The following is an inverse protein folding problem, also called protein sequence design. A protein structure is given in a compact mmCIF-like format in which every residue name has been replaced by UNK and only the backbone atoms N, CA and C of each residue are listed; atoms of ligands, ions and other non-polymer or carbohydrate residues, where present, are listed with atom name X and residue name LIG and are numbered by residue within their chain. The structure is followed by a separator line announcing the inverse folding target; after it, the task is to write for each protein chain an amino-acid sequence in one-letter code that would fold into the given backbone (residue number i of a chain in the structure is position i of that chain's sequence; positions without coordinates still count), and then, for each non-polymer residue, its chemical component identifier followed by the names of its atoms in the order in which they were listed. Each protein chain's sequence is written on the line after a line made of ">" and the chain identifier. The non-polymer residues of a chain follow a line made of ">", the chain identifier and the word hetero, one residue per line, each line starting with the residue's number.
data_IF_861876937236
#
_entry.id   IF_861876937236
#
_cell.length_a   1.000
_cell.length_b   1.000
_cell.length_c   1.000
_cell.angle_alpha   90.00
_cell.angle_beta   90.00
_cell.angle_gamma   90.00
#
_symmetry.space_group_name_H-M   'P 1'
#
loop_
_entity.id
_entity.type
_entity.pdbx_description
1 polymer ?
#
# COMPACT_ATOMS: atom_id res chain seq x y z
N UNK A 1 -19.89 -9.30 -23.75
CA UNK A 1 -18.39 -8.69 -23.57
C UNK A 1 -17.74 -9.51 -23.53
N UNK A 2 -16.39 -9.65 -24.33
CA UNK A 2 -16.35 -11.13 -24.88
C UNK A 2 -15.20 -11.51 -23.29
N UNK A 3 -14.91 -13.06 -23.04
CA UNK A 3 -14.50 -13.87 -21.90
C UNK A 3 -13.36 -13.04 -21.91
N UNK A 4 -12.42 -13.02 -22.57
CA UNK A 4 -10.70 -12.53 -22.73
C UNK A 4 -11.13 -11.15 -21.75
N UNK A 5 -11.58 -10.29 -22.16
CA UNK A 5 -11.56 -9.09 -21.32
C UNK A 5 -12.26 -9.07 -19.86
N UNK A 6 -13.07 -10.41 -19.69
CA UNK A 6 -13.82 -10.46 -18.15
C UNK A 6 -12.45 -10.95 -17.47
N UNK A 7 -11.75 -11.84 -18.25
CA UNK A 7 -10.42 -12.80 -17.62
C UNK A 7 -9.61 -11.82 -17.25
N UNK A 8 -9.26 -10.51 -18.08
CA UNK A 8 -7.67 -9.90 -17.71
C UNK A 8 -8.43 -8.48 -16.93
N UNK A 9 -9.78 -8.21 -16.71
CA UNK A 9 -10.44 -7.62 -15.44
C UNK A 9 -10.30 -8.66 -14.46
N UNK A 10 -10.56 -9.33 -14.07
CA UNK A 10 -10.59 -10.41 -12.99
C UNK A 10 -8.72 -10.60 -12.43
N UNK A 11 -8.03 -10.49 -13.46
CA UNK A 11 -6.49 -10.40 -13.34
C UNK A 11 -5.96 -9.33 -12.67
N UNK A 12 -6.66 -8.28 -13.03
CA UNK A 12 -5.85 -6.82 -12.68
C UNK A 12 -6.65 -6.66 -11.03
N UNK A 13 -7.71 -7.29 -10.96
CA UNK A 13 -8.09 -7.15 -9.35
C UNK A 13 -7.30 -7.89 -8.41
N UNK A 14 -7.31 -9.10 -9.09
CA UNK A 14 -6.54 -10.40 -8.42
C UNK A 14 -4.94 -9.38 -7.76
N UNK A 15 -4.40 -8.97 -8.66
CA UNK A 15 -2.98 -8.25 -8.53
C UNK A 15 -2.88 -7.36 -7.81
N UNK A 16 -3.91 -6.18 -7.98
CA UNK A 16 -4.05 -5.21 -6.82
C UNK A 16 -4.60 -5.29 -5.70
N UNK A 17 -5.27 -6.73 -5.47
CA UNK A 17 -4.94 -7.23 -3.62
C UNK A 17 -4.06 -7.46 -3.46
N UNK A 18 -3.30 -8.43 -4.59
CA UNK A 18 -2.04 -8.91 -4.35
C UNK A 18 -0.76 -8.00 -3.67
N UNK A 19 -0.36 -6.84 -4.42
CA UNK A 19 0.16 -5.72 -3.94
C UNK A 19 -0.58 -4.80 -2.67
N UNK A 20 -1.53 -4.97 -2.72
CA UNK A 20 -1.98 -4.33 -1.70
C UNK A 20 -1.60 -4.94 -0.03
N UNK A 21 -1.46 -6.38 -0.36
CA UNK A 21 -1.19 -7.24 0.53
C UNK A 21 0.36 -7.01 1.03
N UNK A 22 0.91 -7.03 -0.33
CA UNK A 22 2.76 -6.42 0.01
C UNK A 22 3.10 -5.80 0.87
N UNK A 23 2.34 -4.36 0.60
CA UNK A 23 2.67 -2.88 1.39
C UNK A 23 1.97 -3.15 2.33
N UNK A 24 0.83 -4.22 2.59
CA UNK A 24 0.74 -4.25 4.31
C UNK A 24 1.95 -5.31 4.96
N UNK A 25 2.31 -5.98 4.38
CA UNK A 25 3.48 -6.72 4.82
C UNK A 25 4.87 -6.22 5.44
N UNK A 26 4.98 -5.16 4.20
CA UNK A 26 6.11 -4.41 4.58
C UNK A 26 5.91 -3.52 5.98
N UNK A 27 4.59 -2.89 5.84
CA UNK A 27 4.25 -1.82 6.85
C UNK A 27 4.82 -2.01 8.12
N UNK A 28 3.90 -3.84 8.28
CA UNK A 28 3.36 -4.95 9.35
C UNK A 28 4.63 -5.16 9.91
N UNK A 29 6.00 -5.31 9.06
CA UNK A 29 7.36 -5.84 9.27
C UNK A 29 8.04 -4.64 10.05
N UNK A 30 7.65 -3.27 9.79
CA UNK A 30 8.37 -2.21 10.28
C UNK A 30 7.59 -1.93 11.63
N UNK A 31 6.39 -2.08 12.00
CA UNK A 31 5.69 -1.50 12.98
C UNK A 31 6.34 -2.49 14.13
N UNK A 32 6.51 -4.31 13.81
CA UNK A 32 7.22 -4.56 14.95
C UNK A 32 8.53 -4.17 15.17
N UNK A 33 8.95 -3.57 14.66
CA UNK A 33 10.04 -2.42 15.20
C UNK A 33 10.26 -1.52 16.15
N UNK A 34 8.91 -0.97 16.67
CA UNK A 34 8.75 -0.08 16.97
C UNK A 34 8.32 -0.21 18.12
N UNK A 35 8.59 0.79 19.34
CA UNK A 35 8.48 0.18 20.53
C UNK A 35 6.91 -0.09 21.07
N UNK A 36 6.59 -0.92 21.98
CA UNK A 36 5.49 -1.64 22.00
C UNK A 36 4.38 -0.42 22.85
N UNK A 37 5.53 0.42 23.45
CA UNK A 37 4.93 1.67 24.21
C UNK A 37 3.90 2.55 23.34
N UNK A 38 4.08 2.88 22.02
CA UNK A 38 3.37 3.38 21.02
C UNK A 38 2.33 2.99 20.15
N UNK A 39 0.99 3.53 20.49
CA UNK A 39 0.32 2.84 20.01
C UNK A 39 0.06 3.96 18.50
N UNK A 40 -0.85 3.02 17.40
CA UNK A 40 -1.52 3.78 16.44
C UNK A 40 -2.43 5.15 16.50
N UNK A 41 -2.81 5.51 17.60
CA UNK A 41 -3.29 5.98 17.94
C UNK A 41 -2.36 7.46 17.91
N UNK A 42 -1.34 7.25 17.81
CA UNK A 42 0.10 8.58 18.34
C UNK A 42 0.02 9.04 16.69
N UNK A 43 -0.07 10.24 17.30
CA UNK A 43 -0.13 10.59 16.05
C UNK A 43 1.37 10.53 15.25
N UNK A 44 2.11 10.70 16.19
CA UNK A 44 3.92 10.33 15.54
C UNK A 44 3.91 8.51 14.90
N UNK A 45 2.95 8.21 15.28
CA UNK A 45 2.98 6.31 15.34
C UNK A 45 3.57 5.66 13.45
N UNK A 46 3.05 6.92 12.35
CA UNK A 46 3.32 6.44 10.96
C UNK A 46 4.52 6.93 10.62
N UNK A 47 4.79 8.52 11.29
CA UNK A 47 6.00 8.77 10.85
C UNK A 47 7.66 7.90 11.51
N UNK A 48 7.39 7.36 13.22
CA UNK A 48 8.37 6.43 13.69
C UNK A 48 8.32 5.19 12.51
N UNK A 49 7.30 4.51 11.75
CA UNK A 49 7.38 3.43 11.66
C UNK A 49 8.28 3.68 9.78
N UNK A 50 7.95 4.83 9.14
CA UNK A 50 8.80 5.17 8.20
C UNK A 50 10.52 5.48 8.43
N UNK A 51 10.64 6.36 9.56
CA UNK A 51 12.13 6.25 10.18
C UNK A 51 12.91 4.84 10.01
N UNK A 52 12.09 4.08 10.66
CA UNK A 52 12.41 2.62 10.90
C UNK A 52 12.79 1.95 9.37
N UNK A 53 12.19 2.14 7.87
CA UNK A 53 12.29 1.72 6.67
C UNK A 53 13.73 2.34 6.18
N UNK A 54 14.32 1.29 5.99
CA UNK A 54 15.43 0.75 4.82
C UNK A 54 14.99 1.90 3.77
N UNK A 55 16.01 2.57 2.85
CA UNK A 55 15.35 2.98 1.45
C UNK A 55 15.75 1.75 0.83
N UNK A 56 15.58 0.78 0.68
CA UNK A 56 15.13 -0.36 -0.06
C UNK A 56 13.84 -0.92 0.09
N UNK A 57 13.28 -0.86 0.84
CA UNK A 57 12.05 -1.18 1.47
C UNK A 57 11.08 0.24 1.09
N UNK A 58 11.60 1.20 1.20
CA UNK A 58 10.77 2.41 0.79
C UNK A 58 11.01 2.70 -0.79
N UNK A 59 11.61 2.05 -1.20
CA UNK A 59 11.83 2.25 -2.74
C UNK A 59 11.05 0.84 -3.57
N UNK A 60 11.01 -0.09 -2.63
CA UNK A 60 10.39 -1.47 -3.39
C UNK A 60 8.55 -1.24 -2.98
N UNK A 61 8.22 -0.51 -1.23
CA UNK A 61 7.11 0.05 -1.29
C UNK A 61 6.58 1.24 -2.18
N UNK A 62 7.06 1.88 -2.72
CA UNK A 62 6.67 3.15 -3.71
C UNK A 62 6.54 2.08 -5.14
N UNK A 63 7.38 1.27 -5.62
CA UNK A 63 7.18 0.60 -6.78
C UNK A 63 5.84 -0.02 -7.10
N UNK A 64 5.47 -0.90 -5.80
CA UNK A 64 4.41 -1.58 -5.61
C UNK A 64 2.60 -0.80 -5.66
N UNK A 65 3.30 0.89 -5.12
CA UNK A 65 2.51 1.74 -4.82
C UNK A 65 2.10 2.42 -6.77
N UNK A 66 2.87 2.67 -7.44
CA UNK A 66 2.85 3.15 -8.42
C UNK A 66 2.24 1.82 -9.51
N UNK A 67 2.25 0.57 -9.14
CA UNK A 67 1.85 -0.61 -9.67
C UNK A 67 0.34 -0.42 -9.19
N UNK A 68 -0.22 0.00 -7.95
CA UNK A 68 -1.72 -0.01 -7.67
C UNK A 68 -2.25 0.90 -8.23
N UNK A 69 -1.58 2.25 -8.50
CA UNK A 69 -2.31 3.35 -8.80
C UNK A 69 -2.68 3.19 -10.46
N UNK A 70 -1.26 2.55 -11.28
CA UNK A 70 -1.34 2.30 -13.00
C UNK A 70 -2.97 1.22 -12.95
N UNK A 71 -3.16 0.10 -11.67
CA UNK A 71 -3.98 -0.94 -11.84
C UNK A 71 -5.45 -0.28 -11.62
N UNK A 72 -5.70 0.64 -10.89
CA UNK A 72 -6.85 1.76 -10.38
C UNK A 72 -7.43 2.56 -11.58
N UNK A 73 -6.37 2.72 -12.36
CA UNK A 73 -6.78 3.56 -13.28
C UNK A 73 -7.46 2.98 -14.98
N UNK A 74 -7.14 1.95 -14.52
CA UNK A 74 -7.38 0.98 -15.54
C UNK A 74 -8.69 0.07 -15.03
N UNK A 75 -9.14 0.27 -13.89
CA UNK A 75 -10.40 -0.04 -12.95
C UNK A 75 -11.59 0.83 -13.18
N UNK A 76 -12.81 0.24 -14.00
CA UNK A 76 -14.25 0.94 -13.54
C UNK A 76 -14.88 1.07 -12.16
N UNK A 77 -14.26 -0.28 -11.28
CA UNK A 77 -14.62 -0.30 -10.34
C UNK A 77 -14.00 -0.84 -8.96
N UNK A 78 -13.70 0.07 -8.25
CA UNK A 78 -12.97 -1.06 -6.95
C UNK A 78 -13.62 -1.39 -5.62
N UNK A 79 -13.40 -2.29 -5.02
CA UNK A 79 -14.19 -2.12 -3.45
C UNK A 79 -13.49 -1.28 -2.29
N UNK A 80 -14.94 -0.09 -1.93
CA UNK A 80 -14.22 0.58 -0.61
C UNK A 80 -12.98 0.54 0.16
N UNK A 81 -13.28 -1.12 0.81
CA UNK A 81 -11.78 -1.44 1.10
C UNK A 81 -10.30 -1.08 0.56
N UNK A 82 -11.01 -1.77 -0.40
CA UNK A 82 -9.32 -1.52 -1.25
C UNK A 82 -8.91 -0.46 -1.42
N UNK A 83 -9.85 0.81 -1.64
CA UNK A 83 -9.75 1.99 -1.49
C UNK A 83 -9.10 2.82 -0.94
N UNK A 84 -9.69 2.55 0.49
CA UNK A 84 -9.77 2.94 1.53
C UNK A 84 -8.10 2.60 2.31
N UNK A 85 -7.52 1.20 1.84
CA UNK A 85 -6.36 0.43 2.46
C UNK A 85 -5.48 1.34 1.39
N UNK A 86 -5.57 1.40 0.02
CA UNK A 86 -4.88 2.19 -0.73
C UNK A 86 -4.38 3.33 -0.73
N UNK A 87 -5.61 4.50 -0.16
CA UNK A 87 -5.29 5.59 0.66
C UNK A 87 -4.60 5.79 1.55
N UNK A 88 -4.78 4.45 2.11
CA UNK A 88 -3.58 4.67 3.45
C UNK A 88 -2.21 4.69 3.18
N UNK A 89 -2.37 3.99 2.16
CA UNK A 89 -0.50 3.42 1.84
C UNK A 89 -0.25 4.78 1.04
N UNK A 90 -1.10 5.30 0.52
CA UNK A 90 -0.50 6.88 -0.39
C UNK A 90 -0.57 7.67 0.48
N UNK A 91 -1.04 7.81 2.26
CA UNK A 91 -0.66 9.11 2.84
C UNK A 91 0.70 8.28 3.99
N UNK A 92 1.17 7.13 3.88
CA UNK A 92 2.34 6.95 4.20
C UNK A 92 3.40 6.70 3.03
N UNK A 93 3.48 6.53 1.76
CA UNK A 93 4.64 7.40 0.45
C UNK A 93 4.53 8.61 0.86
N UNK A 94 3.40 9.79 1.29
CA UNK A 94 3.79 11.35 1.37
C UNK A 94 4.77 11.09 2.81
N UNK A 95 4.50 10.80 3.58
CA UNK A 95 5.56 10.90 4.62
C UNK A 95 6.62 10.87 4.30
N UNK A 96 7.01 9.56 3.47
CA UNK A 96 8.18 8.81 3.25
C UNK A 96 9.21 9.87 2.15
N UNK A 97 7.96 10.94 1.69
CA UNK A 97 8.92 11.77 0.94
C UNK A 97 8.92 13.09 1.52
N UNK A 98 8.30 13.45 2.44
CA UNK A 98 8.24 14.86 3.19
C UNK A 98 9.40 15.16 4.01
N UNK A 99 10.54 13.41 3.93
CA UNK A 99 11.45 13.48 4.61
C UNK A 99 12.55 12.41 4.07
#
# INVERSE_FOLDING_TARGET
>A
MRSRDKQNKHKLKFMYISNLQKLGKIWKEHCKRLDQSMTKADSNYNYEVVKLMNEDSKKEYCLILDKCDDIVANMRKVDVSLKMSHSNFSKYRKIMLDH
#
